data_IF_791331279877
#
_entry.id   IF_791331279877
#
_cell.length_a   1.000
_cell.length_b   1.000
_cell.length_c   1.000
_cell.angle_alpha   90.00
_cell.angle_beta   90.00
_cell.angle_gamma   90.00
#
_symmetry.space_group_name_H-M   'P 1'
#
loop_
_entity.id
_entity.type
_entity.pdbx_description
1 polymer ?
#
# COMPACT_ATOMS: atom_id res chain seq x y z
N UNK A 1 -37.82 1.49 10.40
CA UNK A 1 -36.97 1.28 10.48
C UNK A 1 -36.00 2.42 10.87
N UNK A 2 -35.38 2.57 12.57
CA UNK A 2 -34.51 3.34 12.49
C UNK A 2 -33.11 2.91 11.93
N UNK A 3 -32.23 3.71 11.11
CA UNK A 3 -31.20 3.88 10.42
C UNK A 3 -30.37 4.21 11.46
N UNK A 4 -29.57 3.61 12.13
CA UNK A 4 -28.69 3.56 13.68
C UNK A 4 -27.54 4.58 11.99
N UNK A 5 -27.38 5.79 12.79
CA UNK A 5 -26.34 6.10 12.17
C UNK A 5 -25.15 5.57 12.95
N UNK A 6 -24.64 4.84 12.22
CA UNK A 6 -23.34 4.61 12.94
C UNK A 6 -21.96 5.68 12.76
N UNK A 7 -21.64 6.29 13.92
CA UNK A 7 -21.16 6.99 13.99
C UNK A 7 -19.59 6.36 14.12
N UNK A 8 -18.92 6.13 12.96
CA UNK A 8 -17.69 6.31 12.40
C UNK A 8 -16.66 7.32 13.57
N UNK A 9 -15.39 6.34 14.38
CA UNK A 9 -14.46 7.55 15.12
C UNK A 9 -13.75 8.24 14.01
N UNK A 10 -13.21 9.50 14.20
CA UNK A 10 -12.80 10.22 13.36
C UNK A 10 -11.26 9.14 12.90
N UNK A 11 -10.97 10.15 11.65
CA UNK A 11 -9.52 9.84 11.17
C UNK A 11 -8.77 10.99 11.34
N UNK A 12 -7.44 10.16 11.90
CA UNK A 12 -6.02 11.55 11.49
C UNK A 12 -6.05 12.04 10.27
N UNK A 13 -5.83 13.56 10.36
CA UNK A 13 -5.25 14.33 9.16
C UNK A 13 -3.94 13.79 9.08
N UNK A 14 -4.19 13.32 7.85
CA UNK A 14 -2.63 12.47 7.51
C UNK A 14 -1.49 13.66 7.11
N UNK A 15 -2.15 14.73 6.62
CA UNK A 15 -1.52 16.16 6.10
C UNK A 15 -1.27 16.95 7.71
N UNK A 16 -1.70 16.79 8.50
CA UNK A 16 -1.04 17.51 9.87
C UNK A 16 0.05 16.67 10.70
N UNK A 17 0.07 15.59 10.25
CA UNK A 17 1.17 14.58 10.71
C UNK A 17 2.71 14.96 10.05
N UNK A 18 3.85 14.62 10.62
CA UNK A 18 4.60 15.18 10.14
C UNK A 18 5.53 14.30 9.23
N UNK A 19 5.64 14.69 8.03
CA UNK A 19 6.21 13.48 6.42
C UNK A 19 7.49 13.72 6.50
N UNK A 20 7.91 13.09 6.72
CA UNK A 20 9.05 12.87 5.96
C UNK A 20 9.69 11.82 4.59
N UNK A 21 10.58 12.85 3.56
CA UNK A 21 10.33 12.49 2.33
C UNK A 21 11.38 11.83 2.33
N UNK A 22 12.27 10.55 1.79
CA UNK A 22 13.14 9.93 1.30
C UNK A 22 13.52 10.17 -0.16
N UNK A 23 14.29 10.30 -0.73
CA UNK A 23 14.90 9.80 -2.40
C UNK A 23 15.30 9.07 -2.50
N UNK A 24 14.91 7.67 -3.22
CA UNK A 24 15.10 6.74 -3.27
C UNK A 24 16.28 6.66 -4.58
N UNK A 25 17.21 5.55 -4.31
CA UNK A 25 18.31 5.67 -5.60
C UNK A 25 16.70 5.12 -7.07
N UNK A 26 16.95 5.03 -8.11
CA UNK A 26 16.36 4.68 -9.06
C UNK A 26 16.79 4.16 -10.29
N UNK A 27 17.66 2.69 -9.76
CA UNK A 27 18.29 2.25 -10.81
C UNK A 27 17.96 1.51 -12.15
N UNK A 28 18.46 1.64 -13.21
CA UNK A 28 17.79 1.50 -14.41
C UNK A 28 17.82 -0.20 -13.73
N UNK A 29 16.05 -0.72 -14.37
CA UNK A 29 15.24 -2.24 -14.54
C UNK A 29 16.63 -3.02 -14.59
N UNK A 30 17.53 -3.45 -15.64
CA UNK A 30 18.05 -3.98 -15.86
C UNK A 30 19.72 -4.52 -14.68
N UNK A 31 19.71 -3.24 -13.88
CA UNK A 31 20.50 -3.28 -12.68
C UNK A 31 19.61 -4.01 -11.57
N UNK A 32 18.42 -4.23 -11.50
CA UNK A 32 17.72 -4.80 -10.54
C UNK A 32 18.03 -6.48 -10.48
N UNK A 33 17.62 -6.55 -12.02
CA UNK A 33 17.72 -8.33 -12.85
C UNK A 33 19.34 -8.76 -12.17
N UNK A 34 20.08 -7.88 -13.02
CA UNK A 34 21.93 -8.19 -12.24
C UNK A 34 22.04 -8.72 -10.59
N UNK A 35 20.90 -7.75 -10.13
CA UNK A 35 21.20 -7.82 -8.41
C UNK A 35 20.58 -8.88 -7.78
N UNK A 36 19.32 -9.60 -8.51
CA UNK A 36 18.20 -10.08 -7.76
C UNK A 36 18.66 -11.22 -8.24
N UNK A 37 18.95 -11.94 -9.57
CA UNK A 37 19.13 -13.22 -10.03
C UNK A 37 19.92 -13.67 -9.54
N UNK A 38 21.76 -13.37 -9.22
CA UNK A 38 22.12 -14.66 -8.58
C UNK A 38 21.30 -14.98 -7.31
N UNK A 39 21.10 -14.03 -6.30
CA UNK A 39 20.67 -14.33 -5.00
C UNK A 39 19.25 -15.19 -4.88
N UNK A 40 18.16 -15.09 -6.07
CA UNK A 40 17.59 -15.88 -6.05
C UNK A 40 17.55 -17.21 -7.10
N UNK A 41 18.60 -17.46 -7.44
CA UNK A 41 19.14 -19.17 -7.79
C UNK A 41 20.04 -19.73 -6.87
N UNK A 42 20.46 -19.13 -5.95
CA UNK A 42 21.11 -19.81 -4.84
C UNK A 42 19.86 -20.28 -3.75
N UNK A 43 18.81 -20.03 -3.51
CA UNK A 43 17.39 -20.22 -3.20
C UNK A 43 16.63 -20.77 -4.01
N UNK A 44 16.49 -21.02 -4.77
CA UNK A 44 15.13 -21.44 -5.87
C UNK A 44 15.95 -22.61 -7.08
N UNK A 45 15.39 -23.99 -7.11
CA UNK A 45 16.07 -24.30 -8.44
C UNK A 45 15.70 -24.17 -9.63
N UNK A 46 14.97 -23.32 -9.93
CA UNK A 46 14.21 -22.85 -11.17
C UNK A 46 13.62 -21.73 -11.12
N UNK A 47 14.81 -20.47 -11.82
CA UNK A 47 14.28 -19.21 -11.95
C UNK A 47 14.41 -18.42 -13.31
N UNK A 48 13.85 -17.55 -13.53
CA UNK A 48 13.49 -16.67 -14.52
C UNK A 48 13.51 -15.27 -13.80
N UNK A 49 14.31 -14.34 -14.58
CA UNK A 49 13.99 -12.80 -14.21
C UNK A 49 13.52 -11.93 -15.72
N UNK A 50 12.79 -11.10 -15.84
CA UNK A 50 13.15 -10.46 -17.18
C UNK A 50 12.24 -9.10 -16.91
N UNK A 51 12.39 -8.09 -17.92
CA UNK A 51 12.01 -6.83 -17.67
C UNK A 51 11.32 -7.18 -19.00
N UNK A 52 9.94 -6.98 -18.60
CA UNK A 52 8.68 -7.59 -19.45
C UNK A 52 7.54 -5.99 -19.61
N UNK A 53 6.95 -5.86 -20.17
CA UNK A 53 5.02 -4.65 -20.27
C UNK A 53 4.53 -5.81 -19.32
N UNK A 54 4.06 -4.15 -18.77
CA UNK A 54 3.33 -5.00 -17.14
C UNK A 54 2.35 -5.54 -17.69
N UNK A 55 1.49 -6.27 -17.33
CA UNK A 55 0.16 -7.40 -17.89
C UNK A 55 -0.54 -6.10 -17.25
N UNK A 56 -1.98 -6.29 -18.22
CA UNK A 56 -2.98 -5.70 -17.54
C UNK A 56 -3.59 -6.14 -16.18
N UNK A 57 -3.29 -5.53 -15.11
CA UNK A 57 -3.53 -6.14 -13.54
C UNK A 57 -5.21 -5.90 -13.28
N UNK A 58 -6.18 -5.39 -14.21
CA UNK A 58 -7.34 -5.52 -13.95
C UNK A 58 -8.02 -7.31 -14.31
N UNK A 59 -7.33 -7.74 -15.33
CA UNK A 59 -7.83 -9.48 -15.57
C UNK A 59 -7.51 -10.67 -14.34
N UNK A 60 -7.80 -11.61 -14.29
CA UNK A 60 -7.18 -12.78 -13.39
C UNK A 60 -5.85 -13.11 -14.19
N UNK A 61 -5.45 -13.35 -12.82
CA UNK A 61 -5.63 -13.70 -11.86
C UNK A 61 -5.45 -12.79 -10.62
N UNK A 62 -4.90 -11.23 -11.05
CA UNK A 62 -4.58 -10.59 -10.62
C UNK A 62 -6.30 -9.39 -9.39
N UNK A 63 -6.83 -8.77 -10.39
CA UNK A 63 -8.08 -8.71 -10.08
C UNK A 63 -8.16 -6.87 -9.67
N UNK A 64 -6.91 -6.49 -10.06
CA UNK A 64 -6.45 -4.45 -9.53
C UNK A 64 -7.34 -4.29 -9.83
N UNK A 65 -7.79 -3.08 -9.07
CA UNK A 65 -8.29 -1.86 -9.85
C UNK A 65 -7.34 -0.32 -10.27
N UNK A 66 -6.89 -1.23 -10.88
CA UNK A 66 -5.85 -0.48 -11.79
C UNK A 66 -4.94 -1.29 -13.09
N UNK A 67 -4.93 -1.08 -14.14
CA UNK A 67 -4.67 -1.99 -15.34
C UNK A 67 -2.70 -1.72 -15.42
N UNK A 68 -1.99 -1.01 -14.33
CA UNK A 68 -0.57 -1.50 -13.73
C UNK A 68 -0.08 -0.66 -12.70
N UNK A 69 0.72 -0.99 -11.82
CA UNK A 69 1.72 -0.55 -11.49
C UNK A 69 2.56 1.04 -11.48
N UNK A 70 2.62 1.13 -12.41
CA UNK A 70 3.60 2.31 -13.20
C UNK A 70 3.03 3.62 -13.38
N UNK A 71 4.53 4.40 -13.38
CA UNK A 71 3.94 6.22 -13.71
C UNK A 71 4.89 6.95 -12.79
N UNK A 72 4.64 6.78 -11.18
CA UNK A 72 5.30 7.53 -10.09
C UNK A 72 5.11 7.16 -8.93
N UNK A 73 5.91 5.83 -9.25
CA UNK A 73 6.33 5.31 -7.86
C UNK A 73 6.66 5.56 -6.62
N UNK A 74 5.87 5.42 -5.31
CA UNK A 74 6.22 5.64 -4.23
C UNK A 74 5.29 4.73 -3.21
N UNK A 75 6.52 4.55 -2.06
CA UNK A 75 6.37 4.02 -1.26
C UNK A 75 6.25 4.82 0.34
N UNK A 76 5.04 4.29 0.80
CA UNK A 76 4.57 4.81 1.86
C UNK A 76 4.71 3.92 3.17
N UNK A 77 5.34 4.65 4.18
CA UNK A 77 5.26 3.69 5.84
C UNK A 77 4.63 4.81 6.65
N UNK A 78 3.28 4.35 6.85
CA UNK A 78 1.95 5.00 7.90
C UNK A 78 1.88 4.16 9.09
N UNK A 79 2.28 5.04 10.00
CA UNK A 79 1.70 4.47 11.52
C UNK A 79 3.76 4.00 11.86
N UNK A 80 2.99 3.04 12.99
CA UNK A 80 4.37 2.32 13.63
C UNK A 80 3.81 1.81 14.49
N UNK A 81 4.52 -0.11 14.12
CA UNK A 81 4.38 -1.12 15.18
C UNK A 81 3.56 -0.98 16.63
N UNK A 82 4.42 0.31 17.37
CA UNK A 82 3.84 0.45 18.83
C UNK A 82 2.39 0.88 18.51
N UNK A 83 1.88 1.18 17.56
CA UNK A 83 0.39 1.64 17.84
C UNK A 83 -0.57 0.25 17.64
N UNK A 84 -0.21 -1.03 17.35
CA UNK A 84 -0.33 -2.25 17.38
C UNK A 84 0.09 -2.99 18.81
N UNK A 85 0.98 -3.04 19.13
CA UNK A 85 1.69 -3.58 20.54
C UNK A 85 2.48 -2.54 21.24
N UNK A 86 2.21 -3.37 22.43
CA UNK A 86 1.30 -4.14 23.21
C UNK A 86 -0.10 -4.27 23.17
N UNK A 87 -0.72 -2.77 22.87
CA UNK A 87 -2.13 -2.96 23.10
C UNK A 87 -2.20 -1.84 21.95
N UNK A 88 -3.85 -2.19 21.27
CA UNK A 88 -4.10 -1.37 19.95
C UNK A 88 -4.58 0.03 20.36
N UNK A 89 -3.53 1.04 19.76
CA UNK A 89 -4.34 2.51 19.92
C UNK A 89 -5.08 2.89 18.88
N UNK A 90 -6.48 2.49 19.41
CA UNK A 90 -7.77 2.84 18.15
C UNK A 90 -7.90 4.02 18.00
N UNK A 91 -7.30 4.68 18.46
CA UNK A 91 -7.08 6.44 17.75
C UNK A 91 -6.49 6.49 16.37
N UNK A 92 -5.69 5.73 16.55
CA UNK A 92 -4.79 5.57 15.04
C UNK A 92 -5.15 4.97 13.47
N UNK A 93 -6.35 5.82 13.38
CA UNK A 93 -7.29 5.41 11.90
C UNK A 93 -6.32 6.57 10.90
N UNK A 94 -6.30 5.77 9.87
CA UNK A 94 -5.78 6.83 8.46
C UNK A 94 -6.79 6.72 7.67
N UNK A 95 -6.96 7.93 6.51
CA UNK A 95 -7.70 7.64 5.33
C UNK A 95 -6.55 7.62 4.63
N UNK A 96 -6.56 6.61 3.71
CA UNK A 96 -5.85 6.39 2.61
C UNK A 96 -6.19 7.75 1.41
N UNK A 97 -7.20 8.51 1.50
CA UNK A 97 -7.46 9.44 0.19
C UNK A 97 -6.44 11.01 0.60
N UNK A 98 -6.53 10.75 2.03
CA UNK A 98 -5.39 12.17 2.59
C UNK A 98 -4.04 11.88 1.56
N UNK A 99 -3.39 10.83 1.18
CA UNK A 99 -2.16 10.67 0.44
C UNK A 99 -1.94 11.09 -1.20
N UNK A 100 -3.52 11.50 -2.21
CA UNK A 100 -3.82 11.96 -2.92
C UNK A 100 -3.00 13.66 -2.35
N UNK A 101 -3.49 14.04 -1.60
CA UNK A 101 -3.11 15.56 -1.31
C UNK A 101 -1.73 15.54 -0.85
N UNK A 102 -0.74 14.63 -0.08
CA UNK A 102 0.68 14.17 0.49
C UNK A 102 1.15 14.29 -0.91
N UNK A 103 0.41 13.49 -2.16
CA UNK A 103 1.55 13.15 -3.46
C UNK A 103 1.22 13.76 -4.57
N UNK A 104 0.43 14.74 -4.75
CA UNK A 104 -0.41 15.28 -5.53
C UNK A 104 -0.91 14.40 -7.06
N UNK A 105 -1.32 13.48 -6.53
CA UNK A 105 -1.53 12.63 -7.93
C UNK A 105 -2.57 12.45 -7.61
N UNK A 106 -3.84 11.96 -8.87
CA UNK A 106 -4.52 11.84 -9.14
C UNK A 106 -5.05 11.50 -10.56
N UNK A 107 -5.39 10.19 -10.71
CA UNK A 107 -5.83 9.42 -10.09
C UNK A 107 -4.82 8.71 -9.55
N UNK A 108 -4.67 7.87 -8.01
CA UNK A 108 -4.08 7.81 -6.76
C UNK A 108 -4.23 6.10 -6.96
N UNK A 109 -3.48 5.12 -7.31
CA UNK A 109 -3.52 3.62 -7.37
C UNK A 109 -2.74 3.58 -5.85
N UNK A 110 -2.82 2.82 -5.22
CA UNK A 110 -2.35 2.09 -4.15
C UNK A 110 -2.94 0.71 -3.29
N UNK A 111 -1.64 -0.01 -2.99
CA UNK A 111 -1.29 -1.38 -3.15
C UNK A 111 -0.61 -2.14 -2.21
N UNK A 112 -1.03 -2.76 -0.96
CA UNK A 112 0.09 -3.20 -0.08
C UNK A 112 -0.79 -3.95 1.23
N UNK A 113 -0.05 -4.11 1.94
CA UNK A 113 -0.38 -4.81 3.38
C UNK A 113 -1.05 -3.79 4.45
N UNK A 114 -1.75 -3.74 5.34
CA UNK A 114 -2.57 -2.78 6.13
C UNK A 114 -2.88 -3.50 7.08
N UNK A 115 -3.08 -3.21 8.75
CA UNK A 115 -4.04 -3.11 9.52
C UNK A 115 -5.54 -3.10 8.81
N UNK A 116 -6.48 -4.00 9.30
CA UNK A 116 -7.94 -3.35 8.83
C UNK A 116 -8.82 -2.80 9.69
N UNK A 117 -9.38 -1.92 8.93
CA UNK A 117 -10.29 -0.89 9.52
C UNK A 117 -11.39 -1.51 10.39
N UNK A 118 -10.78 -1.69 11.81
CA UNK A 118 -11.72 -2.39 12.61
C UNK A 118 -13.25 -1.38 12.73
N UNK A 119 -13.50 -0.26 13.01
CA UNK A 119 -14.66 0.57 12.90
C UNK A 119 -15.80 0.12 11.73
N UNK A 120 -14.94 -0.73 10.58
CA UNK A 120 -15.96 -1.35 9.75
C UNK A 120 -16.38 -2.34 9.71
N UNK A 121 -15.12 -3.42 10.55
CA UNK A 121 -15.20 -5.44 10.73
C UNK A 121 -15.82 -5.26 12.28
N UNK A 122 -15.62 -4.58 13.17
CA UNK A 122 -16.15 -4.68 14.64
C UNK A 122 -14.85 -5.72 15.04
N UNK A 123 -14.06 -5.89 14.45
CA UNK A 123 -12.88 -6.65 15.11
C UNK A 123 -11.38 -6.41 14.24
N UNK A 124 -10.30 -6.37 15.33
CA UNK A 124 -8.93 -6.58 14.60
C UNK A 124 -8.60 -7.28 13.67
N UNK A 125 -7.84 -7.10 12.69
CA UNK A 125 -8.02 -7.72 11.24
C UNK A 125 -6.81 -7.27 10.49
N UNK A 126 -6.32 -8.58 9.49
CA UNK A 126 -5.10 -7.94 8.85
C UNK A 126 -5.79 -8.05 7.43
N UNK A 127 -5.84 -6.46 6.59
CA UNK A 127 -5.95 -6.34 5.23
C UNK A 127 -4.91 -6.19 3.93
N UNK A 128 -5.35 -6.25 2.67
CA UNK A 128 -4.50 -6.18 1.33
C UNK A 128 -5.12 -5.18 0.71
N UNK A 129 -4.85 -3.62 0.84
CA UNK A 129 -5.59 -2.88 0.31
C UNK A 129 -4.89 -3.07 -1.42
N UNK A 130 -5.69 -2.62 -2.12
CA UNK A 130 -5.89 -2.21 -4.00
C UNK A 130 -7.13 -1.77 -3.83
N UNK A 131 -6.54 -0.31 -4.00
CA UNK A 131 -7.97 0.42 -4.36
C UNK A 131 -7.31 1.90 -4.80
N UNK A 132 -7.75 2.22 -6.48
CA UNK A 132 -8.37 3.46 -7.07
C UNK A 132 -8.76 4.73 -5.97
N UNK A 133 -8.19 5.94 -5.18
CA UNK A 133 -8.60 6.83 -5.59
C UNK A 133 -8.44 8.48 -6.17
#
# INVERSE_FOLDING_TARGET
>A
MATESCTFPSTLDMNELPIVRVKLNTPPLRCIIEAILPELLDNFENVSVEVVQCPDLTQPPFNLTSEGLCGDENVFDIGDVTNVVPSVKREKLYNVKDLKRITRSDPLFIIGPCAGPYPFLGADSKASTSVTI
#
